data_IF_304126977742
#
_entry.id   IF_304126977742
#
_cell.length_a   1.000
_cell.length_b   1.000
_cell.length_c   1.000
_cell.angle_alpha   90.00
_cell.angle_beta   90.00
_cell.angle_gamma   90.00
#
_symmetry.space_group_name_H-M   'P 1'
#
loop_
_entity.id
_entity.type
_entity.pdbx_description
1 polymer ?
#
# COMPACT_ATOMS: atom_id res chain seq x y z
N UNK A 1 9.20 -27.90 -12.47
CA UNK A 1 9.01 -26.79 -12.54
C UNK A 1 8.55 -26.03 -11.66
N UNK A 2 8.96 -25.14 -10.77
CA UNK A 2 8.63 -24.31 -9.88
C UNK A 2 8.78 -23.10 -9.78
N UNK A 3 9.39 -22.36 -10.76
CA UNK A 3 9.72 -21.45 -10.67
C UNK A 3 8.40 -20.46 -10.38
N UNK A 4 7.67 -20.23 -10.80
CA UNK A 4 6.21 -19.30 -11.03
C UNK A 4 5.56 -19.07 -9.57
N UNK A 5 5.30 -20.49 -8.79
CA UNK A 5 4.90 -20.75 -7.46
C UNK A 5 5.68 -19.84 -6.40
N UNK A 6 6.90 -19.27 -6.53
CA UNK A 6 7.89 -18.27 -5.82
C UNK A 6 7.48 -17.08 -5.52
N UNK A 7 7.32 -16.79 -7.59
CA UNK A 7 6.93 -15.49 -7.56
C UNK A 7 5.56 -14.90 -7.33
N UNK A 8 4.28 -15.65 -7.15
CA UNK A 8 3.41 -15.59 -6.49
C UNK A 8 3.22 -15.38 -5.25
N UNK A 9 4.28 -16.20 -4.30
CA UNK A 9 4.37 -16.41 -3.00
C UNK A 9 4.93 -14.55 -2.41
N UNK A 10 6.07 -14.40 -3.30
CA UNK A 10 6.62 -13.01 -2.98
C UNK A 10 5.83 -11.94 -3.32
N UNK A 11 5.21 -12.09 -4.33
CA UNK A 11 4.30 -11.01 -4.75
C UNK A 11 3.48 -10.63 -3.45
N UNK A 12 2.76 -11.74 -3.26
CA UNK A 12 1.78 -11.71 -1.69
C UNK A 12 1.94 -11.59 -0.82
N UNK A 13 3.19 -11.21 -0.25
CA UNK A 13 3.73 -11.50 1.01
C UNK A 13 4.25 -9.60 0.99
N UNK A 14 4.23 -9.57 -0.23
CA UNK A 14 5.01 -7.71 -0.89
C UNK A 14 3.60 -6.97 -0.16
N UNK A 15 2.50 -7.78 -1.20
CA UNK A 15 1.32 -7.02 -1.13
C UNK A 15 0.56 -6.83 0.52
N UNK A 16 0.86 -7.83 1.54
CA UNK A 16 0.33 -8.11 2.53
C UNK A 16 0.98 -6.60 3.60
N UNK A 17 2.97 -7.10 3.09
CA UNK A 17 3.31 -5.65 3.80
C UNK A 17 3.16 -4.56 3.41
N UNK A 18 2.84 -4.20 1.87
CA UNK A 18 2.37 -3.08 1.68
C UNK A 18 0.88 -2.27 2.21
N UNK A 19 -0.08 -3.63 2.45
CA UNK A 19 -1.15 -3.74 3.22
C UNK A 19 -0.87 -2.62 4.80
N UNK A 20 -0.06 -3.49 5.21
CA UNK A 20 0.29 -3.28 6.71
C UNK A 20 0.66 -1.91 6.65
N UNK A 21 1.52 -1.11 5.97
CA UNK A 21 1.99 0.10 5.82
C UNK A 21 1.15 1.03 5.59
N UNK A 22 0.23 0.49 4.48
CA UNK A 22 -0.74 1.41 4.48
C UNK A 22 -1.90 1.81 5.84
N UNK A 23 -2.09 0.89 6.49
CA UNK A 23 -2.99 0.91 7.31
C UNK A 23 -2.15 2.07 8.59
N UNK A 24 -0.89 1.56 8.82
CA UNK A 24 0.07 2.85 9.88
C UNK A 24 -0.12 4.07 9.37
N UNK A 25 0.09 4.55 7.97
CA UNK A 25 0.40 5.22 7.45
C UNK A 25 -1.41 5.58 7.66
N UNK A 26 -2.58 5.28 7.45
CA UNK A 26 -3.72 5.57 7.75
C UNK A 26 -4.01 6.17 9.33
N UNK A 27 -3.49 5.45 10.26
CA UNK A 27 -3.38 5.41 11.80
C UNK A 27 -2.47 7.10 11.99
N UNK A 28 -1.41 7.00 10.92
CA UNK A 28 -0.68 8.32 11.25
C UNK A 28 -1.47 9.50 10.56
N UNK A 29 -2.14 9.74 9.71
CA UNK A 29 -2.73 10.37 9.43
C UNK A 29 -4.45 10.82 10.13
N UNK A 30 -4.95 10.02 10.88
CA UNK A 30 -5.85 10.39 12.08
C UNK A 30 -5.46 10.82 13.18
N UNK A 31 -4.35 10.34 13.36
CA UNK A 31 -3.50 11.01 14.22
C UNK A 31 -3.01 12.01 14.77
N UNK A 32 -2.96 12.76 13.44
CA UNK A 32 -2.32 14.03 12.89
C UNK A 32 -4.03 14.70 13.03
N UNK A 33 -4.64 14.26 12.30
CA UNK A 33 -6.12 15.12 12.15
C UNK A 33 -6.85 15.13 13.77
N UNK A 34 -6.66 14.48 14.93
CA UNK A 34 -7.16 14.33 16.00
C UNK A 34 -6.13 15.62 17.08
N UNK A 35 -5.04 15.57 16.58
CA UNK A 35 -4.33 16.40 17.44
C UNK A 35 -4.77 17.91 17.24
N UNK A 36 -5.42 18.45 15.74
CA UNK A 36 -6.15 19.78 15.59
C UNK A 36 -4.95 20.77 15.28
N UNK A 37 -4.20 20.09 15.38
CA UNK A 37 -2.70 20.99 14.24
C UNK A 37 -2.66 20.26 13.64
N UNK A 38 -3.01 20.54 12.52
CA UNK A 38 -2.49 19.90 11.01
C UNK A 38 -1.58 20.30 10.62
N UNK A 39 -0.41 19.80 10.73
CA UNK A 39 0.92 19.99 9.87
C UNK A 39 0.50 19.67 8.50
N UNK A 40 0.16 20.38 7.73
CA UNK A 40 -0.27 20.96 6.25
C UNK A 40 1.07 19.68 5.43
N UNK A 41 2.31 20.43 5.98
CA UNK A 41 3.33 19.49 5.19
C UNK A 41 3.58 17.86 5.56
N UNK A 42 3.66 17.94 6.72
CA UNK A 42 3.34 16.18 6.83
C UNK A 42 2.19 15.53 6.52
N UNK A 43 0.84 16.44 6.62
CA UNK A 43 -0.31 15.70 6.23
C UNK A 43 -0.05 15.25 4.31
N UNK A 44 0.31 16.33 3.62
CA UNK A 44 0.67 16.17 2.60
C UNK A 44 1.56 15.13 1.93
N UNK A 45 2.86 14.96 2.48
CA UNK A 45 3.33 13.63 2.85
C UNK A 45 2.60 12.55 2.73
N UNK A 46 2.15 12.38 3.97
CA UNK A 46 1.03 11.03 4.51
C UNK A 46 0.30 10.73 3.10
N UNK A 47 -0.30 11.83 2.58
CA UNK A 47 -1.16 11.59 1.64
C UNK A 47 -0.26 10.84 0.36
N UNK A 48 0.64 11.60 -0.31
CA UNK A 48 1.75 11.32 -1.26
C UNK A 48 1.89 9.56 -0.81
N UNK A 49 2.47 9.04 0.11
CA UNK A 49 2.57 8.12 0.73
C UNK A 49 1.86 7.52 0.29
N UNK A 50 0.51 7.78 0.70
CA UNK A 50 -0.58 6.38 0.69
C UNK A 50 -0.97 6.18 -0.70
N UNK A 51 -0.39 7.24 -1.59
CA UNK A 51 -1.55 6.99 -2.55
C UNK A 51 0.30 6.20 -3.24
N UNK A 52 1.37 6.82 -2.69
CA UNK A 52 2.63 5.31 -3.35
C UNK A 52 1.97 3.75 -3.31
N UNK A 53 1.65 3.84 -2.34
CA UNK A 53 1.42 2.52 -1.62
C UNK A 53 0.40 1.87 -2.12
N UNK A 54 -0.77 2.50 -2.44
CA UNK A 54 -1.79 2.27 -3.30
C UNK A 54 -1.79 1.87 -4.62
N UNK A 55 -1.02 2.92 -5.49
CA UNK A 55 -0.62 2.52 -7.26
C UNK A 55 0.90 1.03 -6.98
N UNK A 56 1.57 0.78 -5.63
CA UNK A 56 2.65 -0.15 -5.63
C UNK A 56 1.66 -1.36 -5.47
N UNK A 57 0.55 -1.26 -4.53
CA UNK A 57 -0.32 -2.56 -4.45
C UNK A 57 -1.00 -2.69 -5.67
N UNK A 58 -1.79 -1.84 -6.16
CA UNK A 58 -2.61 -1.80 -7.64
C UNK A 58 -1.57 -2.68 -8.62
N UNK A 59 0.10 -2.22 -8.76
CA UNK A 59 0.42 -2.92 -10.08
C UNK A 59 1.15 -3.55 -9.62
N UNK A 60 1.49 -4.26 -8.14
CA UNK A 60 1.58 -6.02 -7.60
C UNK A 60 0.57 -6.91 -8.09
N UNK A 61 -0.89 -6.36 -7.46
CA UNK A 61 -1.99 -7.00 -7.85
C UNK A 61 -2.50 -6.94 -9.68
N UNK A 62 -1.96 -6.48 -10.57
CA UNK A 62 -2.15 -6.59 -11.52
C UNK A 62 -1.05 -7.31 -12.55
N UNK A 63 -0.11 -7.54 -11.28
CA UNK A 63 1.04 -8.99 -12.25
C UNK A 63 0.69 -10.06 -11.46
N UNK A 64 0.14 -10.12 -10.35
CA UNK A 64 -0.13 -11.01 -9.75
C UNK A 64 -2.30 -11.70 -10.45
N UNK A 65 -2.62 -10.86 -10.56
CA UNK A 65 -3.83 -11.56 -11.35
C UNK A 65 -4.16 -10.66 -12.40
N UNK A 66 -3.62 -10.97 -13.95
CA UNK A 66 -4.24 -10.77 -15.47
C UNK A 66 -5.51 -11.49 -15.35
N UNK A 67 -6.35 -12.04 -14.52
CA UNK A 67 -7.66 -12.72 -14.59
C UNK A 67 -9.01 -12.87 -13.90
N UNK A 68 -8.70 -11.49 -13.13
CA UNK A 68 -9.50 -11.06 -12.38
C UNK A 68 -10.60 -10.28 -13.05
N UNK A 69 -9.97 -9.70 -13.47
CA UNK A 69 -10.95 -8.50 -14.22
C UNK A 69 -10.82 -8.63 -15.74
N UNK A 70 -12.18 -9.70 -15.94
CA UNK A 70 -12.52 -9.79 -17.17
C UNK A 70 -14.00 -9.77 -16.93
#
# INVERSE_FOLDING_TARGET
MDGEFLDQQTLTETIEGLREQHVALNHEVDALTENGVIDQLKYARLKKEKLRIKDAISHLEDQLTPDIIA
#
